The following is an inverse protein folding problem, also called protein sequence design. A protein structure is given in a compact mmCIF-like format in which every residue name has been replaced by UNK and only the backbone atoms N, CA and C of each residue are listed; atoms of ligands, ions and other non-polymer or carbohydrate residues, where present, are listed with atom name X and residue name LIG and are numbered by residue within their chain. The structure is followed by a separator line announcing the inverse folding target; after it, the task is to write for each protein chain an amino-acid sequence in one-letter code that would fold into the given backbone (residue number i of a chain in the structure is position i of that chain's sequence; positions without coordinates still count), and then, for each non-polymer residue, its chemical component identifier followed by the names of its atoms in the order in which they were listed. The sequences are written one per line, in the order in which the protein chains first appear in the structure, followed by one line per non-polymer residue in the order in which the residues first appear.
data_IF_886688213770
#
_entry.id   IF_886688213770
#
_cell.length_a   1.000
_cell.length_b   1.000
_cell.length_c   1.000
_cell.angle_alpha   90.00
_cell.angle_beta   90.00
_cell.angle_gamma   90.00
#
_symmetry.space_group_name_H-M   'P 1'
#
loop_
_entity.id
_entity.type
_entity.pdbx_description
1 polymer ?
#
# COMPACT_ATOMS: atom_id res chain seq x y z
N UNK A 1 31.12 33.92 0.91
CA UNK A 1 29.69 34.08 -0.03
C UNK A 1 29.41 33.88 -1.21
N UNK A 2 28.81 33.30 -1.69
CA UNK A 2 28.02 31.79 -1.81
C UNK A 2 28.30 30.90 -2.52
N UNK A 3 28.26 29.26 -2.06
CA UNK A 3 28.43 28.43 -2.57
C UNK A 3 27.47 28.42 -4.09
N UNK A 4 28.33 28.15 -5.57
CA UNK A 4 27.99 27.31 -6.50
C UNK A 4 26.50 26.56 -6.41
N UNK A 5 25.72 26.81 -7.07
CA UNK A 5 25.13 26.45 -8.30
C UNK A 5 25.24 24.83 -8.90
N UNK A 6 24.38 24.22 -8.56
CA UNK A 6 23.65 23.27 -9.85
C UNK A 6 22.81 22.37 -9.13
N UNK A 7 21.45 22.35 -9.44
CA UNK A 7 20.18 21.82 -9.05
C UNK A 7 20.45 20.15 -9.55
N UNK A 8 19.93 19.06 -8.19
CA UNK A 8 20.05 17.82 -8.77
C UNK A 8 19.11 17.81 -9.42
N UNK A 9 18.92 17.59 -10.62
CA UNK A 9 17.80 17.29 -12.11
C UNK A 9 17.32 15.81 -11.10
N UNK A 10 16.28 15.66 -10.89
CA UNK A 10 15.19 14.25 -11.00
C UNK A 10 13.94 14.69 -11.12
N UNK A 11 13.28 15.26 -12.34
CA UNK A 11 11.80 15.34 -12.50
C UNK A 11 11.85 15.02 -14.05
N UNK A 12 12.20 14.42 -13.99
CA UNK A 12 11.11 13.32 -15.66
C UNK A 12 10.35 12.34 -15.08
N UNK A 13 9.22 12.98 -14.94
CA UNK A 13 8.16 11.76 -15.26
C UNK A 13 6.70 12.22 -15.29
N UNK A 14 6.95 13.23 -16.68
CA UNK A 14 5.29 13.32 -17.47
C UNK A 14 4.68 12.28 -17.82
N UNK A 15 3.82 11.86 -18.04
CA UNK A 15 3.45 10.69 -19.21
C UNK A 15 2.93 9.45 -18.22
N UNK A 16 2.14 8.61 -17.62
CA UNK A 16 1.98 7.21 -17.66
C UNK A 16 0.63 7.35 -16.25
N UNK A 17 -0.21 8.43 -15.93
CA UNK A 17 -0.88 8.69 -15.34
C UNK A 17 -2.65 7.85 -15.25
N UNK A 18 -2.13 7.13 -16.39
CA UNK A 18 -4.21 6.46 -16.07
C UNK A 18 -4.01 4.78 -15.50
N UNK A 19 -3.16 4.23 -15.08
CA UNK A 19 -2.62 3.17 -14.89
C UNK A 19 -1.74 2.89 -13.31
N UNK A 20 -0.54 3.84 -13.15
CA UNK A 20 0.00 3.81 -12.12
C UNK A 20 -0.52 4.46 -10.91
N UNK A 21 -1.91 5.64 -11.23
CA UNK A 21 -2.45 5.85 -9.49
C UNK A 21 -2.83 5.02 -9.12
N UNK A 22 -3.42 3.86 -9.55
CA UNK A 22 -4.49 2.55 -8.77
C UNK A 22 -2.79 1.59 -8.13
N UNK A 23 -1.65 1.97 -8.72
CA UNK A 23 -0.08 0.58 -8.37
C UNK A 23 0.39 1.18 -7.29
N UNK A 24 0.08 2.73 -7.04
CA UNK A 24 0.93 3.56 -5.86
C UNK A 24 -0.52 3.31 -5.22
N UNK A 25 -1.32 3.66 -4.99
CA UNK A 25 -2.45 3.56 -4.01
C UNK A 25 -2.51 1.75 -3.21
N UNK A 26 -2.24 1.06 -4.02
CA UNK A 26 -1.83 -0.61 -4.09
C UNK A 26 -0.63 -0.86 -2.76
N UNK A 27 0.29 -0.05 -3.21
CA UNK A 27 1.97 0.01 -2.84
C UNK A 27 1.35 0.28 -1.31
N UNK A 28 0.82 1.51 -1.38
CA UNK A 28 1.21 2.43 -0.21
C UNK A 28 0.04 1.94 1.05
N UNK A 29 -1.42 0.97 0.59
CA UNK A 29 -2.46 0.45 1.38
C UNK A 29 -1.70 -0.74 2.11
N UNK A 30 -0.82 -1.28 1.29
CA UNK A 30 0.14 -2.90 1.74
C UNK A 30 1.22 -2.49 2.99
N UNK A 31 1.72 -1.50 2.39
CA UNK A 31 2.73 -0.65 3.25
C UNK A 31 2.33 -0.26 4.60
N UNK A 32 0.99 0.58 4.57
CA UNK A 32 0.41 0.89 6.06
C UNK A 32 -0.42 -0.74 6.85
N UNK A 33 -0.63 -1.73 5.97
CA UNK A 33 -1.22 -2.82 6.67
C UNK A 33 -0.40 -3.07 7.19
N UNK A 34 0.76 -3.82 6.40
CA UNK A 34 2.33 -4.61 6.94
C UNK A 34 2.92 -3.64 8.40
N UNK A 35 2.51 -1.93 8.18
CA UNK A 35 2.93 -1.90 9.52
C UNK A 35 2.51 -2.16 10.76
N UNK A 36 0.93 -2.08 9.96
CA UNK A 36 -0.20 -2.27 11.11
C UNK A 36 0.36 -3.99 12.47
N UNK A 37 0.72 -4.68 11.10
CA UNK A 37 0.42 -5.90 11.37
C UNK A 37 1.73 -6.15 12.08
N UNK A 38 3.23 -5.62 11.55
CA UNK A 38 4.57 -5.56 12.01
C UNK A 38 4.48 -5.22 13.20
N UNK A 39 3.71 -4.11 13.19
CA UNK A 39 3.39 -3.32 15.10
C UNK A 39 2.81 -3.86 16.23
N UNK A 40 1.98 -4.93 15.64
CA UNK A 40 0.97 -5.33 16.43
C UNK A 40 -0.09 -4.84 16.65
N UNK A 41 -0.65 -4.05 15.91
CA UNK A 41 -1.44 -3.23 15.89
C UNK A 41 -3.03 -3.47 15.39
N UNK A 42 -2.84 -5.01 14.63
CA UNK A 42 -3.59 -6.26 14.14
C UNK A 42 -3.24 -7.01 14.71
N UNK A 43 -3.73 -7.49 15.80
CA UNK A 43 -3.27 -8.49 16.35
C UNK A 43 -3.38 -10.18 15.34
N UNK A 44 -2.75 -10.88 15.27
CA UNK A 44 -2.17 -12.12 14.47
C UNK A 44 -3.70 -12.97 14.76
N UNK A 45 -4.02 -13.47 13.65
CA UNK A 45 -5.53 -14.08 13.92
C UNK A 45 -6.81 -13.41 14.22
N UNK A 46 -6.40 -11.74 13.56
CA UNK A 46 -7.73 -10.96 13.93
C UNK A 46 -8.48 -11.39 12.46
N UNK A 47 -9.36 -11.12 12.21
CA UNK A 47 -10.12 -11.17 11.11
C UNK A 47 -9.96 -9.28 10.52
N UNK A 48 -9.45 -9.62 9.14
CA UNK A 48 -9.35 -8.63 8.78
C UNK A 48 -10.38 -8.05 7.32
N UNK A 49 -11.33 -7.00 7.61
CA UNK A 49 -12.28 -7.05 6.35
C UNK A 49 -11.91 -5.63 5.64
N UNK A 50 -11.84 -5.90 4.15
CA UNK A 50 -11.13 -5.24 3.16
C UNK A 50 -12.21 -3.91 3.24
N UNK A 51 -13.35 -3.74 3.16
CA UNK A 51 -13.83 -2.52 3.42
C UNK A 51 -13.47 -1.52 4.99
N UNK A 52 -13.23 -2.26 5.76
CA UNK A 52 -13.29 -2.01 7.06
C UNK A 52 -11.29 -1.35 6.83
N UNK A 53 -10.81 -1.69 6.19
CA UNK A 53 -9.39 -1.26 6.14
C UNK A 53 -9.61 -0.54 5.07
N UNK A 54 -10.72 -0.49 4.07
CA UNK A 54 -10.31 0.74 3.38
C UNK A 54 -11.19 1.70 3.05
N UNK A 55 -12.08 1.95 4.56
CA UNK A 55 -12.22 3.53 5.35
C UNK A 55 -11.21 3.60 6.03
N UNK A 56 -10.45 3.14 6.75
CA UNK A 56 -9.21 3.03 7.93
C UNK A 56 -8.34 3.92 6.70
N UNK A 57 -8.21 3.43 6.02
CA UNK A 57 -6.92 4.14 4.91
C UNK A 57 -7.26 5.57 3.95
N UNK A 58 -8.62 5.75 4.20
CA UNK A 58 -9.31 6.41 3.24
C UNK A 58 -8.99 6.13 1.62
N UNK A 59 -9.37 5.01 1.26
CA UNK A 59 -8.77 4.53 0.25
C UNK A 59 -9.83 3.38 -0.26
N UNK A 60 -10.02 3.40 -1.49
CA UNK A 60 -11.20 2.37 -2.47
C UNK A 60 -10.66 0.91 -2.09
N UNK A 61 -11.28 -0.07 -2.57
CA UNK A 61 -11.70 -1.67 -2.17
C UNK A 61 -10.56 -1.83 -3.51
N UNK A 62 -10.47 -2.10 -4.31
CA UNK A 62 -9.64 -2.18 -5.85
C UNK A 62 -8.05 -1.86 -4.67
N UNK A 63 -7.22 -0.77 -4.68
CA UNK A 63 -6.12 -0.67 -3.98
C UNK A 63 -5.88 -1.21 -2.46
N UNK A 64 -7.10 -1.86 -2.26
CA UNK A 64 -6.94 -2.76 -0.56
C UNK A 64 -7.06 -3.91 -0.94
N UNK A 65 -7.81 -4.28 -1.76
CA UNK A 65 -7.89 -6.10 -2.72
C UNK A 65 -6.19 -6.11 -2.69
N UNK A 66 -5.80 -5.51 -4.06
CA UNK A 66 -4.48 -5.55 -4.24
C UNK A 66 -3.36 -5.87 -3.13
N UNK A 67 -3.29 -5.28 -2.07
CA UNK A 67 -2.88 -5.38 -0.77
C UNK A 67 -2.69 -6.37 -0.26
N UNK A 68 -3.77 -6.93 0.46
CA UNK A 68 -4.63 -7.80 0.61
C UNK A 68 -4.10 -9.06 0.01
N UNK A 69 -3.96 -9.06 -1.30
CA UNK A 69 -3.30 -10.60 -2.57
C UNK A 69 -2.14 -10.15 -1.57
N UNK A 70 -1.07 -9.28 -1.65
CA UNK A 70 0.27 -9.20 -1.48
C UNK A 70 0.50 -9.76 -0.25
N UNK A 71 -0.44 -9.12 0.90
CA UNK A 71 0.21 -9.53 2.52
C UNK A 71 0.03 -11.18 2.20
N UNK A 72 -1.09 -11.96 1.69
CA UNK A 72 -1.44 -13.33 1.56
C UNK A 72 -0.10 -14.20 0.92
N UNK A 73 0.37 -13.75 -0.17
CA UNK A 73 1.93 -13.79 -0.87
C UNK A 73 2.52 -14.16 -0.31
N UNK A 74 3.04 -13.09 0.88
CA UNK A 74 4.01 -12.73 1.40
C UNK A 74 3.70 -13.57 2.90
N UNK A 75 2.72 -14.07 3.56
CA UNK A 75 2.34 -14.82 4.26
C UNK A 75 2.28 -13.77 5.38
N UNK A 76 1.66 -12.69 5.27
CA UNK A 76 1.68 -12.03 6.62
C UNK A 76 -0.07 -12.14 7.04
N UNK A 77 -0.75 -12.44 6.36
CA UNK A 77 -2.31 -12.51 6.25
C UNK A 77 -2.89 -14.26 5.64
N UNK A 78 -3.87 -14.65 5.96
CA UNK A 78 -4.30 -16.11 5.59
C UNK A 78 -5.85 -15.66 4.86
N UNK A 79 -5.85 -15.68 3.29
CA UNK A 79 -7.44 -15.44 3.12
C UNK A 79 -8.41 -16.71 3.13
N UNK A 80 -9.48 -16.81 3.86
CA UNK A 80 -10.13 -17.92 3.98
C UNK A 80 -11.17 -18.46 3.22
N UNK A 81 -10.94 -17.78 1.76
CA UNK A 81 -11.71 -18.04 0.76
C UNK A 81 -11.27 -18.93 -0.17
N UNK A 82 -9.80 -19.30 -0.09
CA UNK A 82 -8.72 -20.01 -1.34
C UNK A 82 -8.57 -21.46 -0.78
N UNK A 83 -9.85 -22.15 -1.16
CA UNK A 83 -10.05 -23.27 -1.05
C UNK A 83 -10.80 -24.18 -1.66
#
# INVERSE_FOLDING_TARGET
MNNSKAGRGRVRKKKAQGNSATADRTTLAYERLRELIVRGRLAPGSRLIETEVAERLGLSRTPVRGAFQRLTQEGYVTDPGVG
#
